data_IF_004087457031
#
_entry.id   IF_004087457031
#
_cell.length_a   1.000
_cell.length_b   1.000
_cell.length_c   1.000
_cell.angle_alpha   90.00
_cell.angle_beta   90.00
_cell.angle_gamma   90.00
#
_symmetry.space_group_name_H-M   'P 1'
#
loop_
_entity.id
_entity.type
_entity.pdbx_description
1 polymer ?
#
# COMPACT_ATOMS: atom_id res chain seq x y z
N UNK A 1 -1.12 -30.40 18.91
CA UNK A 1 -1.01 -29.63 18.43
C UNK A 1 0.69 -29.58 17.87
N UNK A 2 1.34 -29.62 16.81
CA UNK A 2 2.84 -29.87 16.37
C UNK A 2 3.13 -28.63 16.52
N UNK A 3 4.63 -28.72 17.02
CA UNK A 3 5.22 -27.07 17.40
C UNK A 3 5.36 -26.63 15.83
N UNK A 4 5.60 -25.00 15.68
CA UNK A 4 5.81 -24.55 14.02
C UNK A 4 7.10 -24.53 13.71
N UNK A 5 7.48 -25.00 12.96
CA UNK A 5 8.66 -25.72 12.66
C UNK A 5 9.72 -25.14 12.83
N UNK A 6 9.79 -23.44 12.73
CA UNK A 6 11.18 -22.26 13.00
C UNK A 6 10.63 -22.47 15.04
N UNK A 7 9.87 -23.02 15.67
CA UNK A 7 10.06 -23.04 16.96
C UNK A 7 10.66 -24.70 17.23
N UNK A 8 10.69 -25.77 16.67
CA UNK A 8 12.01 -26.76 16.68
C UNK A 8 13.16 -26.13 16.12
N UNK A 9 13.44 -25.56 15.24
CA UNK A 9 14.38 -24.91 15.09
C UNK A 9 15.52 -24.26 16.31
N UNK A 10 13.86 -23.25 16.77
CA UNK A 10 14.76 -22.16 17.93
C UNK A 10 15.54 -23.53 19.20
N UNK A 11 14.29 -24.55 19.38
CA UNK A 11 14.62 -25.30 20.39
C UNK A 11 16.01 -26.09 20.12
N UNK A 12 16.41 -26.57 18.93
CA UNK A 12 17.63 -27.25 17.91
C UNK A 12 18.73 -26.20 18.50
N UNK A 13 18.31 -25.00 18.14
CA UNK A 13 19.95 -24.31 18.66
C UNK A 13 19.92 -24.15 20.09
N UNK A 14 18.82 -23.76 20.55
CA UNK A 14 19.05 -23.46 22.62
C UNK A 14 19.68 -24.67 23.06
N UNK A 15 19.43 -25.96 22.23
CA UNK A 15 19.98 -26.85 22.49
C UNK A 15 21.55 -26.86 22.55
N UNK A 16 21.84 -27.02 21.22
CA UNK A 16 23.03 -26.65 20.81
C UNK A 16 24.09 -25.47 21.33
N UNK A 17 23.22 -24.77 21.82
CA UNK A 17 24.29 -23.70 22.17
C UNK A 17 24.37 -23.30 23.65
N UNK A 18 23.12 -24.61 24.38
CA UNK A 18 23.21 -24.77 25.99
C UNK A 18 24.71 -25.05 26.71
N UNK A 19 24.44 -24.76 27.90
CA UNK A 19 25.99 -25.06 28.68
C UNK A 19 26.07 -26.55 28.72
N UNK A 20 25.46 -27.72 28.22
CA UNK A 20 25.33 -29.13 28.50
C UNK A 20 26.27 -29.91 27.27
N UNK A 21 26.46 -29.41 26.12
CA UNK A 21 27.21 -29.29 25.06
C UNK A 21 28.54 -29.36 25.21
N UNK A 22 29.15 -28.01 26.65
CA UNK A 22 30.05 -27.57 26.55
C UNK A 22 31.41 -28.32 27.62
N UNK A 23 30.56 -29.43 28.16
CA UNK A 23 31.41 -30.54 29.17
C UNK A 23 31.42 -31.66 28.46
N UNK A 24 31.42 -31.84 27.15
CA UNK A 24 32.00 -32.99 26.47
C UNK A 24 33.31 -32.95 25.36
N UNK A 25 34.28 -33.58 26.32
CA UNK A 25 35.66 -33.22 25.21
C UNK A 25 35.81 -33.67 24.03
N UNK A 26 34.96 -34.85 23.40
CA UNK A 26 34.59 -35.50 22.47
C UNK A 26 33.98 -34.56 21.40
N UNK A 27 33.26 -33.24 21.71
CA UNK A 27 32.31 -32.67 20.69
C UNK A 27 33.01 -31.67 20.31
N UNK A 28 32.91 -31.47 18.77
CA UNK A 28 32.69 -30.28 17.57
C UNK A 28 33.16 -29.03 18.64
N UNK A 29 33.98 -28.06 18.15
CA UNK A 29 34.20 -27.08 18.63
C UNK A 29 33.00 -25.94 18.66
N UNK A 30 31.98 -25.04 19.51
CA UNK A 30 30.54 -24.64 19.39
C UNK A 30 30.97 -23.78 17.86
N UNK A 31 30.70 -24.32 16.51
CA UNK A 31 29.79 -23.42 15.41
C UNK A 31 29.17 -22.32 16.09
N UNK A 32 30.18 -20.77 16.25
CA UNK A 32 28.72 -20.02 16.11
C UNK A 32 27.95 -19.78 14.95
N UNK A 33 26.46 -20.48 15.15
CA UNK A 33 25.90 -20.50 13.77
C UNK A 33 24.73 -19.16 14.84
N UNK A 34 24.59 -18.63 14.00
CA UNK A 34 24.06 -17.28 14.14
C UNK A 34 22.11 -17.84 14.32
N UNK A 35 21.57 -17.46 14.81
CA UNK A 35 19.72 -17.73 15.18
C UNK A 35 19.51 -17.54 13.50
N UNK A 36 18.88 -18.78 13.38
CA UNK A 36 17.89 -18.46 11.99
C UNK A 36 16.67 -17.37 11.91
N UNK A 37 16.95 -16.87 10.95
CA UNK A 37 15.88 -15.50 11.04
C UNK A 37 14.36 -15.93 11.38
N UNK A 38 13.82 -16.39 11.20
CA UNK A 38 12.59 -16.83 11.74
C UNK A 38 12.28 -17.42 13.04
N UNK A 39 13.49 -18.07 13.31
CA UNK A 39 13.89 -18.34 14.84
C UNK A 39 14.01 -16.87 15.93
N UNK A 40 14.48 -16.21 14.93
CA UNK A 40 14.68 -14.50 15.82
C UNK A 40 13.24 -13.95 15.63
N UNK A 41 12.77 -14.34 14.78
CA UNK A 41 11.19 -13.69 14.63
C UNK A 41 10.27 -13.91 16.03
N UNK A 42 10.34 -15.53 16.04
CA UNK A 42 9.59 -16.51 17.22
C UNK A 42 10.23 -15.70 18.80
N UNK A 43 11.90 -15.43 18.58
CA UNK A 43 12.79 -15.07 19.75
C UNK A 43 12.28 -13.50 20.11
N UNK A 44 12.26 -12.45 19.39
CA UNK A 44 11.89 -11.11 19.42
C UNK A 44 10.88 -10.64 18.78
N UNK A 45 9.94 -11.23 18.36
CA UNK A 45 9.04 -10.68 17.14
C UNK A 45 9.60 -10.75 15.68
N UNK A 46 8.74 -10.47 14.85
CA UNK A 46 8.73 -10.58 13.57
C UNK A 46 8.24 -9.04 13.48
N UNK A 47 9.24 -7.99 11.78
CA UNK A 47 8.88 -6.99 11.45
C UNK A 47 7.30 -6.20 11.94
N UNK A 48 6.89 -5.64 13.02
CA UNK A 48 5.77 -4.95 12.74
C UNK A 48 5.23 -4.20 11.61
N UNK A 49 3.90 -4.18 11.22
CA UNK A 49 3.04 -3.83 10.17
C UNK A 49 3.68 -2.58 10.09
N UNK A 50 3.74 -1.62 11.10
CA UNK A 50 4.19 -0.33 10.32
C UNK A 50 5.86 -0.93 9.83
N UNK A 51 6.37 -1.53 10.25
CA UNK A 51 7.86 -1.75 9.41
C UNK A 51 7.50 -2.00 8.37
N UNK A 52 6.94 -3.54 8.20
CA UNK A 52 6.09 -3.72 6.93
C UNK A 52 5.31 -2.66 5.62
N UNK A 53 4.42 -2.06 6.02
CA UNK A 53 4.16 -0.76 5.54
C UNK A 53 5.44 0.15 4.47
N UNK A 54 5.87 0.49 5.77
CA UNK A 54 7.29 1.44 4.86
C UNK A 54 8.04 0.50 4.54
N UNK A 55 8.16 -1.01 4.39
CA UNK A 55 9.40 -1.51 3.85
C UNK A 55 8.76 -1.94 2.03
N UNK A 56 7.18 -1.88 2.16
CA UNK A 56 6.50 -1.93 0.99
C UNK A 56 6.67 -0.76 0.16
N UNK A 57 6.46 0.15 0.71
CA UNK A 57 6.60 1.75 0.03
C UNK A 57 8.09 1.94 -0.22
N UNK A 58 9.27 1.89 0.12
CA UNK A 58 10.40 1.97 0.15
C UNK A 58 10.55 0.85 -1.26
N UNK A 59 10.33 -0.08 -1.40
CA UNK A 59 10.65 -1.32 -2.41
C UNK A 59 10.27 -0.51 -3.94
N UNK A 60 9.03 -0.15 -3.85
CA UNK A 60 8.34 0.71 -5.06
C UNK A 60 9.45 1.65 -5.46
N UNK A 61 9.66 2.74 -4.20
CA UNK A 61 10.63 3.64 -4.61
C UNK A 61 12.19 3.19 -5.23
N UNK A 62 12.44 2.18 -4.90
CA UNK A 62 13.83 1.56 -5.30
C UNK A 62 14.25 1.73 -6.68
N UNK A 63 15.25 2.47 -6.88
CA UNK A 63 16.27 2.62 -8.00
C UNK A 63 16.94 1.81 -8.88
N UNK A 64 17.30 0.69 -7.43
CA UNK A 64 17.90 -0.79 -7.96
C UNK A 64 16.94 -1.21 -9.22
N UNK A 65 17.99 -1.52 -10.67
CA UNK A 65 17.53 -1.98 -11.73
C UNK A 65 17.08 -3.40 -11.35
N UNK A 66 17.41 -4.06 -10.72
CA UNK A 66 17.48 -5.66 -10.01
C UNK A 66 15.93 -5.68 -9.62
N UNK A 67 15.46 -4.50 -9.21
CA UNK A 67 13.89 -4.83 -8.69
C UNK A 67 13.02 -4.39 -9.29
N UNK A 68 12.89 -5.52 -9.86
CA UNK A 68 11.41 -5.68 -11.13
C UNK A 68 10.47 -4.94 -10.95
N UNK A 69 9.71 -4.44 -12.35
CA UNK A 69 8.02 -3.50 -12.32
C UNK A 69 7.16 -4.85 -11.38
N UNK A 70 7.51 -5.91 -12.04
CA UNK A 70 6.83 -7.27 -10.61
C UNK A 70 7.05 -7.23 -9.70
N UNK A 71 7.98 -7.26 -9.21
CA UNK A 71 8.54 -6.71 -7.50
C UNK A 71 8.13 -5.59 -6.87
N UNK A 72 8.08 -4.43 -7.83
CA UNK A 72 7.24 -3.21 -6.97
C UNK A 72 5.73 -3.51 -6.95
N UNK A 73 4.91 -4.52 -8.00
CA UNK A 73 3.46 -4.56 -7.72
C UNK A 73 3.37 -5.47 -6.81
N UNK A 74 4.02 -6.55 -6.59
CA UNK A 74 4.07 -7.24 -5.12
C UNK A 74 4.40 -6.55 -4.09
N UNK A 75 4.69 -5.28 -3.98
CA UNK A 75 5.17 -4.82 -3.22
C UNK A 75 4.14 -3.41 -2.70
N UNK A 76 3.51 -3.01 -3.63
CA UNK A 76 1.42 -2.72 -3.60
C UNK A 76 0.88 -3.66 -3.08
N UNK A 77 0.85 -4.86 -3.54
CA UNK A 77 -0.07 -6.08 -3.31
C UNK A 77 0.31 -6.46 -1.41
N UNK A 78 1.36 -6.22 -1.26
CA UNK A 78 1.67 -6.59 0.37
C UNK A 78 1.44 -5.39 1.10
N UNK A 79 1.46 -4.30 0.70
CA UNK A 79 1.19 -2.35 1.17
C UNK A 79 -0.35 -2.55 1.80
N UNK A 80 -1.16 -2.80 0.65
CA UNK A 80 -2.50 -3.07 0.16
C UNK A 80 -3.14 -3.74 1.65
N UNK A 81 -2.77 -5.29 1.55
CA UNK A 81 -3.22 -6.05 2.25
C UNK A 81 -3.33 -5.70 3.76
N UNK A 82 -1.91 -4.76 4.20
CA UNK A 82 -2.19 -4.61 5.25
C UNK A 82 -2.80 -3.49 5.55
N UNK A 83 -3.09 -2.17 4.90
CA UNK A 83 -4.08 -1.51 5.26
C UNK A 83 -5.73 -1.80 4.56
N UNK A 84 -5.62 -2.80 4.38
CA UNK A 84 -7.17 -3.21 4.57
C UNK A 84 -7.60 -3.19 5.79
N UNK A 85 -6.61 -3.35 6.74
CA UNK A 85 -6.87 -3.27 8.09
C UNK A 85 -7.34 -1.07 8.46
N UNK A 86 -8.11 -0.95 8.70
CA UNK A 86 -8.37 0.47 9.55
C UNK A 86 -7.77 1.17 9.98
N UNK A 87 -6.96 0.54 11.40
CA UNK A 87 -5.69 1.31 12.14
C UNK A 87 -4.53 0.90 11.16
N UNK A 88 -3.94 0.06 10.38
CA UNK A 88 -3.09 0.16 9.71
C UNK A 88 -3.38 1.22 8.26
N UNK A 89 -4.30 1.99 8.09
CA UNK A 89 -4.48 2.73 6.87
C UNK A 89 -4.64 4.25 7.61
N UNK A 90 -5.35 4.01 9.01
CA UNK A 90 -5.32 5.16 9.69
C UNK A 90 -3.79 5.88 10.21
N UNK A 91 -2.42 4.74 10.35
CA UNK A 91 -1.15 4.86 10.11
C UNK A 91 -0.56 5.69 9.01
N UNK A 92 -0.84 5.03 8.14
CA UNK A 92 -0.65 5.89 7.14
C UNK A 92 -0.08 7.55 7.21
N UNK A 93 -0.39 8.34 7.57
CA UNK A 93 -0.48 9.61 7.95
C UNK A 93 0.53 9.69 9.05
N UNK A 94 0.62 8.99 10.19
CA UNK A 94 1.61 8.82 11.12
C UNK A 94 3.18 8.58 10.74
N UNK A 95 3.02 7.57 8.98
CA UNK A 95 3.98 7.15 8.51
C UNK A 95 4.65 7.96 7.89
N UNK A 96 4.17 8.92 7.69
CA UNK A 96 4.15 10.44 6.78
C UNK A 96 4.28 9.34 5.12
N UNK A 97 3.45 8.31 4.41
CA UNK A 97 3.31 7.15 3.41
C UNK A 97 2.07 8.16 2.54
N UNK A 98 1.16 9.11 2.68
CA UNK A 98 0.68 9.87 2.41
C UNK A 98 1.57 10.41 1.12
N UNK A 99 2.35 10.99 1.05
CA UNK A 99 2.57 11.78 0.15
C UNK A 99 3.52 11.24 -0.98
N UNK A 100 4.52 10.04 -0.39
CA UNK A 100 4.83 8.57 -1.45
C UNK A 100 4.12 8.44 -2.34
N UNK A 101 2.76 7.79 -1.35
CA UNK A 101 1.82 7.09 -2.28
C UNK A 101 0.99 7.71 -3.28
N UNK A 102 0.88 9.01 -3.13
CA UNK A 102 0.24 9.96 -3.62
C UNK A 102 0.94 10.21 -5.06
N UNK A 103 2.34 10.72 -4.47
CA UNK A 103 3.18 10.34 -5.99
C UNK A 103 3.73 9.86 -6.33
N UNK A 104 3.18 8.52 -6.58
CA UNK A 104 3.14 7.30 -7.48
C UNK A 104 1.98 7.23 -8.25
N UNK A 105 0.65 8.19 -8.58
CA UNK A 105 -0.44 8.33 -9.48
C UNK A 105 0.07 9.33 -10.63
N UNK A 106 1.43 10.43 -10.11
CA UNK A 106 2.11 10.24 -12.05
C UNK A 106 3.20 9.69 -12.07
N UNK A 107 3.36 8.41 -11.81
CA UNK A 107 4.50 7.41 -12.63
C UNK A 107 4.29 7.19 -13.87
N UNK A 108 5.60 7.11 -14.61
CA UNK A 108 5.71 7.06 -15.94
C UNK A 108 4.50 5.53 -16.22
N UNK A 109 5.70 4.92 -15.75
CA UNK A 109 4.60 2.73 -15.85
C UNK A 109 3.21 2.96 -15.31
N UNK A 110 2.22 2.40 -15.96
CA UNK A 110 0.80 2.64 -16.15
C UNK A 110 0.60 1.92 -15.09
N UNK A 111 1.05 0.56 -14.29
CA UNK A 111 0.47 -0.60 -13.34
C UNK A 111 0.64 0.20 -12.30
N UNK A 112 2.23 0.98 -11.99
CA UNK A 112 2.55 1.52 -10.63
C UNK A 112 1.25 2.81 -10.75
N UNK A 113 0.81 3.82 -11.34
CA UNK A 113 -0.24 4.24 -11.39
C UNK A 113 -1.81 3.57 -10.47
N UNK A 114 -1.77 2.65 -11.47
CA UNK A 114 -3.03 1.46 -11.00
C UNK A 114 -2.77 1.19 -9.83
N UNK A 115 -1.72 0.73 -9.25
CA UNK A 115 -1.47 -0.07 -7.76
C UNK A 115 -1.65 0.97 -7.12
N UNK A 116 -1.10 2.58 -7.02
CA UNK A 116 -0.91 3.41 -5.94
C UNK A 116 -2.40 4.35 -6.13
N UNK A 117 -3.11 4.35 -6.96
CA UNK A 117 -4.73 4.29 -6.74
C UNK A 117 -5.23 3.07 -6.38
N UNK A 118 -5.03 2.17 -6.56
CA UNK A 118 -6.20 0.75 -5.76
C UNK A 118 -5.30 1.27 -4.42
N UNK A 119 -4.52 1.12 -3.91
CA UNK A 119 -4.30 1.33 -2.20
C UNK A 119 -4.64 2.47 -1.65
N UNK A 120 -4.57 3.47 -2.27
CA UNK A 120 -5.42 5.37 -2.14
C UNK A 120 -6.80 4.56 -1.71
N UNK A 121 -7.50 4.16 -2.63
CA UNK A 121 -9.18 3.33 -2.58
C UNK A 121 -9.20 2.72 -1.42
N UNK A 122 -8.54 1.46 -1.10
CA UNK A 122 -8.47 0.90 -0.03
C UNK A 122 -8.28 1.21 1.36
N UNK A 123 -7.28 2.34 1.57
CA UNK A 123 -7.30 3.05 2.18
C UNK A 123 -8.72 4.17 2.61
N UNK A 124 -9.51 4.59 1.87
CA UNK A 124 -10.28 5.48 2.33
C UNK A 124 -11.57 5.15 2.41
N UNK A 125 -11.52 3.85 1.67
CA UNK A 125 -12.89 3.08 1.57
C UNK A 125 -13.54 2.59 3.26
N UNK A 126 -14.71 3.30 3.31
CA UNK A 126 -15.13 3.50 4.20
C UNK A 126 -14.45 4.17 5.98
N UNK A 127 -13.40 5.17 5.19
CA UNK A 127 -12.42 5.27 6.02
C UNK A 127 -12.50 7.10 6.28
N UNK A 128 -13.33 7.64 7.42
CA UNK A 128 -13.24 9.11 7.52
C UNK A 128 -11.92 10.05 7.79
N UNK A 129 -11.02 9.15 8.34
CA UNK A 129 -9.75 9.57 8.85
C UNK A 129 -8.57 9.57 7.56
N UNK A 130 -8.93 8.76 7.00
CA UNK A 130 -8.10 8.65 5.78
C UNK A 130 -8.67 9.50 4.85
N UNK A 131 -9.64 9.22 4.65
CA UNK A 131 -10.42 10.41 3.45
C UNK A 131 -10.03 12.14 3.59
N UNK A 132 -9.84 12.30 5.35
CA UNK A 132 -9.95 13.58 5.45
C UNK A 132 -7.80 13.40 5.69
N UNK A 133 -7.81 12.72 5.42
CA UNK A 133 -5.72 13.17 5.34
C UNK A 133 -5.61 12.71 3.94
N UNK A 134 -5.80 11.94 3.12
CA UNK A 134 -5.88 12.07 1.69
C UNK A 134 -6.25 13.04 0.95
N UNK A 135 -7.23 13.75 1.29
CA UNK A 135 -7.64 15.48 0.76
C UNK A 135 -6.94 16.55 1.53
N UNK A 136 -6.48 16.37 2.64
CA UNK A 136 -5.41 17.46 3.09
C UNK A 136 -4.13 17.14 2.24
N UNK A 137 -3.33 16.05 2.22
CA UNK A 137 -2.30 16.17 0.85
C UNK A 137 -2.41 16.20 -0.34
N UNK A 138 -3.35 16.78 -0.33
CA UNK A 138 -4.05 16.48 -2.32
C UNK A 138 -4.27 15.92 -3.28
N UNK A 139 -4.40 14.53 -2.10
CA UNK A 139 -4.73 13.67 -3.23
C UNK A 139 -5.89 13.60 -4.20
N UNK A 140 -6.85 14.45 -4.05
CA UNK A 140 -8.00 14.11 -5.23
C UNK A 140 -7.88 15.28 -6.20
N UNK A 141 -7.09 16.17 -6.57
CA UNK A 141 -6.17 16.75 -8.08
C UNK A 141 -5.40 15.74 -8.40
N UNK A 142 -4.93 14.67 -7.91
CA UNK A 142 -3.90 14.04 -8.37
C UNK A 142 -3.89 12.93 -9.14
N UNK A 143 -5.43 12.30 -8.21
CA UNK A 143 -6.43 11.27 -8.76
C UNK A 143 -6.82 11.82 -10.42
N UNK A 144 -7.84 12.88 -9.74
CA UNK A 144 -8.36 13.67 -11.45
C UNK A 144 -7.82 14.00 -12.55
N UNK A 145 -6.14 14.50 -12.59
CA UNK A 145 -5.24 14.34 -12.80
C UNK A 145 -5.30 13.00 -13.87
N UNK A 146 -4.33 12.21 -13.01
CA UNK A 146 -4.20 10.85 -13.44
C UNK A 146 -5.08 9.94 -13.94
N UNK A 147 -6.94 10.32 -13.54
CA UNK A 147 -8.32 9.82 -14.43
C UNK A 147 -8.08 10.24 -15.73
N UNK A 148 -7.64 11.79 -15.74
CA UNK A 148 -7.88 12.75 -16.90
C UNK A 148 -6.69 12.05 -18.10
N UNK A 149 -5.45 12.51 -17.63
CA UNK A 149 -4.16 11.81 -18.47
C UNK A 149 -4.63 10.04 -19.07
N UNK A 150 -4.59 8.99 -18.18
CA UNK A 150 -5.10 7.71 -18.66
C UNK A 150 -5.87 7.76 -19.17
N UNK A 151 -6.17 8.07 -20.58
CA UNK A 151 -7.08 7.62 -22.01
C UNK A 151 -7.95 6.15 -21.66
N UNK A 152 -7.70 5.51 -20.61
CA UNK A 152 -8.76 3.93 -20.47
C UNK A 152 -8.75 3.78 -18.78
N UNK A 153 -8.39 4.67 -17.50
CA UNK A 153 -8.80 4.00 -16.06
C UNK A 153 -9.50 4.63 -15.17
N UNK A 154 -10.76 4.48 -15.53
CA UNK A 154 -11.49 5.78 -14.83
C UNK A 154 -12.64 4.73 -14.14
N UNK A 155 -11.94 4.02 -12.89
CA UNK A 155 -12.81 2.83 -12.16
C UNK A 155 -13.04 3.85 -10.68
N UNK A 156 -12.21 4.70 -10.30
CA UNK A 156 -11.76 4.53 -9.16
C UNK A 156 -12.62 6.04 -7.93
N UNK A 157 -13.24 6.55 -8.65
CA UNK A 157 -13.72 8.13 -8.37
C UNK A 157 -15.02 8.19 -7.94
N UNK A 158 -15.62 6.75 -7.32
CA UNK A 158 -16.93 6.19 -7.30
C UNK A 158 -17.50 5.97 -5.61
N UNK A 159 -16.64 5.47 -4.87
CA UNK A 159 -16.02 5.89 -3.59
C UNK A 159 -16.77 7.02 -2.57
N UNK A 160 -17.66 7.33 -1.76
CA UNK A 160 -17.68 8.26 -0.98
C UNK A 160 -16.59 8.93 -0.28
N UNK A 161 -16.25 9.95 -1.40
CA UNK A 161 -15.14 10.64 -0.61
C UNK A 161 -15.83 12.25 -0.18
N UNK A 162 -15.59 13.10 0.84
CA UNK A 162 -16.15 14.29 1.26
C UNK A 162 -15.16 15.11 -0.14
N UNK A 163 -15.03 14.49 -1.15
CA UNK A 163 -13.65 15.81 -1.68
C UNK A 163 -14.31 15.56 -2.96
N UNK A 164 -16.03 14.76 -2.95
CA UNK A 164 -16.69 15.73 -4.78
C UNK A 164 -16.45 16.48 -5.08
N UNK A 165 -16.37 17.55 -4.68
CA UNK A 165 -16.97 19.25 -4.65
C UNK A 165 -15.10 19.61 -5.19
N UNK A 166 -14.13 19.19 -5.03
CA UNK A 166 -12.78 19.53 -5.05
C UNK A 166 -12.72 19.07 -6.29
N UNK A 167 -13.15 17.17 -6.60
CA UNK A 167 -13.01 16.48 -8.02
C UNK A 167 -13.90 17.12 -8.92
N UNK A 168 -14.79 17.77 -8.49
CA UNK A 168 -15.63 18.37 -9.49
C UNK A 168 -14.93 19.95 -10.57
N UNK A 169 -14.35 20.80 -8.93
CA UNK A 169 -13.49 21.85 -9.41
C UNK A 169 -12.52 21.24 -10.33
N UNK A 170 -11.48 20.63 -10.14
CA UNK A 170 -10.40 19.91 -10.26
C UNK A 170 -10.63 19.46 -11.83
N UNK A 171 -12.02 18.72 -12.43
CA UNK A 171 -12.58 18.34 -13.50
C UNK A 171 -12.98 20.13 -14.19
N UNK A 172 -13.49 20.75 -13.99
CA UNK A 172 -13.68 22.01 -14.74
C UNK A 172 -12.52 22.99 -14.81
N UNK A 173 -11.63 23.37 -13.89
CA UNK A 173 -10.40 23.59 -14.48
C UNK A 173 -9.67 22.78 -15.95
N UNK A 174 -10.00 21.87 -15.73
CA UNK A 174 -9.55 20.96 -16.90
C UNK A 174 -10.10 20.91 -18.10
N UNK A 175 -11.53 21.61 -17.98
CA UNK A 175 -12.30 22.35 -19.43
C UNK A 175 -13.26 20.88 -19.67
N UNK A 176 -13.79 20.04 -18.67
CA UNK A 176 -15.06 19.28 -18.33
C UNK A 176 -15.83 19.49 -17.34
N UNK A 177 -17.27 19.42 -17.59
CA UNK A 177 -18.36 20.12 -16.75
C UNK A 177 -18.04 20.68 -15.71
N UNK A 178 -17.71 21.39 -15.21
CA UNK A 178 -17.86 22.51 -13.89
C UNK A 178 -18.88 22.74 -13.00
N UNK A 179 -19.85 21.39 -12.90
CA UNK A 179 -21.21 21.50 -12.02
C UNK A 179 -20.74 21.28 -10.79
N UNK A 180 -20.84 21.98 -9.53
CA UNK A 180 -20.93 20.95 -8.46
C UNK A 180 -21.59 19.98 -8.10
N UNK A 181 -21.15 18.71 -8.37
CA UNK A 181 -21.49 17.46 -8.04
C UNK A 181 -21.47 17.24 -6.45
N UNK A 182 -22.68 17.43 -5.32
CA UNK A 182 -23.10 17.05 -4.05
C UNK A 182 -22.60 15.60 -3.78
N UNK A 183 -21.31 15.27 -2.94
CA UNK A 183 -20.73 14.50 -2.45
C UNK A 183 -21.63 13.17 -1.75
N UNK A 184 -22.84 13.89 -1.79
CA UNK A 184 -23.85 12.72 -0.48
C UNK A 184 -24.74 12.63 -2.10
N UNK A 185 -25.43 12.85 -3.45
CA UNK A 185 -25.59 12.31 -4.30
C UNK A 185 -25.35 11.28 -5.28
N UNK A 186 -25.26 9.98 -4.51
CA UNK A 186 -24.64 8.71 -5.32
C UNK A 186 -25.18 8.56 -6.90
N UNK A 187 -26.39 8.92 -7.46
CA UNK A 187 -26.36 9.47 -8.56
C UNK A 187 -26.16 9.76 -9.18
N UNK A 188 -26.22 11.71 -9.07
CA UNK A 188 -25.03 12.38 -9.75
C UNK A 188 -23.61 12.03 -9.94
N UNK A 189 -22.84 11.19 -8.96
CA UNK A 189 -21.61 10.94 -8.66
C UNK A 189 -21.20 9.66 -9.50
N UNK A 190 -22.54 8.79 -9.75
CA UNK A 190 -22.75 7.76 -10.69
C UNK A 190 -22.44 8.47 -12.08
N UNK A 191 -23.42 9.41 -12.51
CA UNK A 191 -23.50 9.51 -13.94
C UNK A 191 -22.48 10.67 -14.60
N UNK A 192 -21.38 11.46 -13.46
CA UNK A 192 -20.31 11.88 -13.69
C UNK A 192 -19.63 10.84 -14.19
N UNK A 193 -19.13 9.65 -13.28
CA UNK A 193 -18.60 8.57 -13.87
C UNK A 193 -18.75 7.95 -15.10
N UNK A 194 -19.61 7.66 -15.40
CA UNK A 194 -20.54 7.00 -16.43
C UNK A 194 -20.08 7.83 -17.64
N UNK A 195 -20.35 9.15 -17.74
CA UNK A 195 -19.78 10.00 -18.41
C UNK A 195 -18.81 9.88 -18.96
N UNK A 196 -17.60 10.04 -17.74
CA UNK A 196 -16.29 10.05 -17.74
C UNK A 196 -15.54 8.55 -18.64
N UNK A 197 -16.38 8.00 -18.28
CA UNK A 197 -16.67 6.21 -18.72
C UNK A 197 -16.76 6.33 -20.14
N UNK A 198 -17.96 6.59 -20.58
CA UNK A 198 -18.29 6.55 -21.97
C UNK A 198 -17.13 7.77 -22.68
N UNK A 199 -16.82 8.80 -22.31
CA UNK A 199 -15.78 9.10 -23.37
C UNK A 199 -14.50 8.91 -23.48
N UNK A 200 -13.80 7.89 -22.25
CA UNK A 200 -12.68 7.47 -22.81
C UNK A 200 -13.16 6.17 -23.42
N UNK A 201 -14.29 5.82 -23.27
CA UNK A 201 -14.88 4.20 -24.62
C UNK A 201 -14.63 5.07 -25.95
N UNK A 202 -15.08 6.29 -26.07
CA UNK A 202 -14.95 6.89 -27.33
C UNK A 202 -14.13 7.74 -28.07
N UNK A 203 -13.32 7.79 -27.51
CA UNK A 203 -11.77 8.42 -27.83
C UNK A 203 -11.14 7.26 -28.50
N UNK A 204 -11.33 6.19 -29.45
CA UNK A 204 -10.53 5.52 -30.63
C UNK A 204 -10.07 6.24 -31.49
#
# INVERSE_FOLDING_TARGET
MALPPSMNELLKWSVENSSVTAADPTAPPPQTRTLPPDAMNVLFGGPSDADLMKASIYAVQSSDPEVTLEDKVVAFDNFEQLIENLDNANNIEALQLWQPLLGFLAHEEKEIRKMAAWCVGTAVQNNEKSQRCMLKEGGVPLLVKMSVDAKRERRMLGERLDGMDVATEELGKLGRSGDKIDATDMDACDVLIEGLREEAAKGV
#
